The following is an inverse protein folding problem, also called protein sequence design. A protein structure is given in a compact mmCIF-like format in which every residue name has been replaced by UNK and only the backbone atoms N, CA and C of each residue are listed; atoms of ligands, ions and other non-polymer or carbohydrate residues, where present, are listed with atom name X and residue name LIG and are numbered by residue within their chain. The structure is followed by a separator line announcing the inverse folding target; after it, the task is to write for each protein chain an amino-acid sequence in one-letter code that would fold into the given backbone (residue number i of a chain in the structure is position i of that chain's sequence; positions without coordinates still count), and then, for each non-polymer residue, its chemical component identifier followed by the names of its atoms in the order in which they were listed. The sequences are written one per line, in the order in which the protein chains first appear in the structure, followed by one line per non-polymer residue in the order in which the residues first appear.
data_IF_728134886513
#
_entry.id   IF_728134886513
#
_cell.length_a   1.000
_cell.length_b   1.000
_cell.length_c   1.000
_cell.angle_alpha   90.00
_cell.angle_beta   90.00
_cell.angle_gamma   90.00
#
_symmetry.space_group_name_H-M   'P 1'
#
loop_
_entity.id
_entity.type
_entity.pdbx_description
1 polymer ?
#
# COMPACT_ATOMS: atom_id res chain seq x y z
N UNK A 1 7.53 4.51 1.09
CA UNK A 1 6.50 3.14 1.41
C UNK A 1 7.44 2.49 2.59
N UNK A 2 6.89 1.89 3.51
CA UNK A 2 7.38 1.48 5.12
C UNK A 2 6.87 0.13 4.74
N UNK A 3 7.49 -0.96 5.55
CA UNK A 3 7.25 -2.38 5.40
C UNK A 3 8.02 -2.87 6.75
N UNK A 4 7.28 -3.58 7.85
CA UNK A 4 7.56 -3.75 9.27
C UNK A 4 8.56 -5.56 8.63
N UNK A 5 7.93 -6.50 7.63
CA UNK A 5 8.62 -7.67 7.65
C UNK A 5 9.10 -7.68 6.29
N UNK A 6 10.07 -8.66 6.24
CA UNK A 6 10.55 -8.67 5.08
C UNK A 6 9.79 -9.57 4.01
N UNK A 7 8.45 -9.88 4.67
CA UNK A 7 7.46 -10.45 3.35
C UNK A 7 6.75 -9.40 2.65
N UNK A 8 6.48 -8.38 3.33
CA UNK A 8 5.94 -7.18 3.13
C UNK A 8 6.83 -6.61 2.11
N UNK A 9 7.77 -6.37 2.43
CA UNK A 9 9.12 -5.77 2.39
C UNK A 9 9.27 -6.47 0.05
N UNK A 10 9.36 -7.85 0.19
CA UNK A 10 9.47 -8.78 -0.52
C UNK A 10 7.95 -8.76 -1.75
N UNK A 11 7.36 -8.81 -1.06
CA UNK A 11 5.64 -8.35 -2.27
C UNK A 11 5.85 -6.87 -2.84
N UNK A 12 6.47 -6.01 -1.67
CA UNK A 12 6.33 -4.45 -2.61
C UNK A 12 7.27 -4.78 -3.84
N UNK A 13 8.72 -5.08 -3.69
CA UNK A 13 9.92 -5.21 -4.57
C UNK A 13 9.37 -6.04 -6.24
N UNK A 14 8.52 -7.10 -5.46
CA UNK A 14 7.99 -7.47 -6.74
C UNK A 14 7.49 -6.77 -7.70
N UNK A 15 6.72 -5.08 -7.55
CA UNK A 15 5.47 -4.20 -8.19
C UNK A 15 6.46 -3.44 -8.55
N UNK A 16 7.67 -3.40 -8.30
CA UNK A 16 8.45 -2.14 -8.89
C UNK A 16 8.53 -2.30 -9.96
N UNK A 17 8.44 -1.06 -11.29
CA UNK A 17 8.71 -1.21 -12.41
C UNK A 17 10.48 -0.99 -13.24
N UNK A 18 11.53 -0.17 -12.08
CA UNK A 18 12.39 0.03 -12.42
C UNK A 18 13.17 -0.24 -10.52
N UNK A 19 13.86 -0.35 -10.30
CA UNK A 19 15.33 -0.04 -9.33
C UNK A 19 16.20 1.06 -9.96
N UNK A 20 16.50 2.07 -8.93
CA UNK A 20 17.46 2.81 -9.02
C UNK A 20 19.27 2.69 -8.28
N UNK A 21 18.31 1.70 -7.04
CA UNK A 21 19.74 0.76 -6.04
C UNK A 21 20.46 0.21 -6.61
N UNK A 22 20.19 -0.33 -7.45
CA UNK A 22 21.34 -1.97 -8.10
C UNK A 22 22.59 -1.59 -8.37
N UNK A 23 23.06 -0.33 -8.97
CA UNK A 23 24.47 -0.48 -8.78
C UNK A 23 25.11 0.40 -7.20
N UNK A 24 23.91 0.63 -6.28
CA UNK A 24 24.51 1.28 -5.51
C UNK A 24 23.69 2.36 -4.95
N UNK A 25 23.85 2.79 -3.99
CA UNK A 25 22.70 4.04 -3.48
C UNK A 25 23.11 5.06 -4.10
N UNK A 26 22.59 5.97 -4.77
CA UNK A 26 22.98 6.71 -5.54
C UNK A 26 22.35 8.37 -4.38
N UNK A 27 21.29 8.23 -4.20
CA UNK A 27 20.50 9.20 -3.30
C UNK A 27 21.08 9.16 -1.92
N UNK A 28 21.49 7.77 -1.50
CA UNK A 28 22.45 7.94 0.13
C UNK A 28 21.01 8.10 1.51
N UNK A 29 21.72 8.64 2.57
CA UNK A 29 20.61 9.32 3.38
C UNK A 29 21.47 9.91 4.36
N UNK A 30 20.84 11.36 4.77
CA UNK A 30 21.03 12.33 6.08
C UNK A 30 22.02 12.02 6.75
N UNK A 31 22.74 12.33 7.61
CA UNK A 31 23.71 12.38 8.90
C UNK A 31 23.11 11.71 9.58
N UNK A 32 23.18 11.28 10.55
CA UNK A 32 22.05 10.27 11.98
C UNK A 32 21.17 9.38 11.51
N UNK A 33 20.79 9.02 9.86
CA UNK A 33 19.88 8.00 9.63
C UNK A 33 20.27 6.71 9.66
N UNK A 34 19.78 5.85 10.09
CA UNK A 34 20.40 4.64 9.99
C UNK A 34 19.50 3.22 9.27
N UNK A 35 18.52 3.88 8.86
CA UNK A 35 17.86 3.17 7.88
C UNK A 35 18.33 3.08 6.45
N UNK A 36 18.11 1.28 6.06
CA UNK A 36 18.44 1.12 4.48
C UNK A 36 17.35 1.27 3.72
N UNK A 37 17.34 2.03 2.71
CA UNK A 37 16.34 2.23 1.75
C UNK A 37 16.90 1.36 0.43
N UNK A 38 15.82 1.43 -0.34
CA UNK A 38 15.42 1.09 -1.67
C UNK A 38 14.98 1.57 -2.61
N UNK A 39 15.47 2.29 -3.67
CA UNK A 39 14.93 3.28 -4.73
C UNK A 39 14.12 2.95 -5.98
N UNK A 40 13.40 3.70 -6.21
CA UNK A 40 13.04 3.29 -8.20
C UNK A 40 11.49 3.65 -7.96
N UNK A 41 10.97 3.33 -9.16
CA UNK A 41 9.49 3.83 -9.89
C UNK A 41 8.73 2.57 -9.62
N UNK A 42 7.33 3.30 -9.19
CA UNK A 42 5.80 2.22 -9.45
C UNK A 42 5.07 3.34 -10.28
N UNK A 43 4.75 3.15 -11.48
CA UNK A 43 4.07 3.84 -12.13
C UNK A 43 4.60 5.31 -12.74
N UNK A 44 4.05 5.99 -12.05
CA UNK A 44 4.50 7.88 -12.48
C UNK A 44 5.20 8.15 -10.75
N UNK A 45 5.18 7.39 -9.84
CA UNK A 45 6.08 7.62 -8.93
C UNK A 45 7.00 7.48 -8.31
N UNK A 46 7.52 8.34 -7.90
CA UNK A 46 8.94 8.04 -7.30
C UNK A 46 9.28 7.24 -5.79
N UNK A 47 9.99 6.10 -5.61
CA UNK A 47 9.32 5.65 -4.38
C UNK A 47 11.06 5.00 -3.44
N UNK A 48 10.75 5.65 -2.19
CA UNK A 48 11.45 4.71 -1.41
C UNK A 48 10.73 4.39 -0.55
N UNK A 49 11.43 2.86 -0.35
CA UNK A 49 10.96 1.60 0.08
C UNK A 49 12.11 1.29 1.56
N UNK A 50 11.64 1.90 2.93
CA UNK A 50 12.36 1.30 4.28
C UNK A 50 12.07 -0.53 4.51
N UNK A 51 12.86 -0.60 5.19
CA UNK A 51 12.25 -1.76 5.81
C UNK A 51 12.61 -1.77 7.14
N UNK A 52 11.65 -2.18 8.52
CA UNK A 52 11.65 -1.78 9.86
C UNK A 52 12.88 -2.37 10.02
N UNK A 53 13.82 -2.18 11.23
CA UNK A 53 14.55 -3.46 11.68
C UNK A 53 13.59 -4.64 13.16
N UNK A 54 13.08 -3.51 13.63
CA UNK A 54 11.89 -4.02 14.46
C UNK A 54 10.32 -3.74 14.42
N UNK A 55 9.48 -4.35 14.60
CA UNK A 55 7.80 -4.29 14.60
C UNK A 55 7.76 -3.22 15.89
N UNK A 56 6.72 -2.10 15.42
CA UNK A 56 6.54 -1.59 17.11
C UNK A 56 6.30 0.15 16.61
N UNK A 57 5.34 0.66 17.44
CA UNK A 57 5.19 1.78 16.89
C UNK A 57 6.94 3.20 17.47
N UNK A 58 7.81 2.69 18.04
CA UNK A 58 8.94 3.49 18.64
C UNK A 58 9.90 3.65 17.05
N UNK A 59 9.86 2.31 16.54
CA UNK A 59 10.96 1.64 15.32
C UNK A 59 10.02 2.50 14.40
N UNK A 60 8.66 2.38 13.91
CA UNK A 60 7.85 2.78 12.89
C UNK A 60 8.56 4.79 13.44
N UNK A 61 8.27 5.26 14.01
CA UNK A 61 8.75 6.57 14.48
C UNK A 61 9.39 7.32 14.35
N UNK A 62 10.89 6.53 14.56
CA UNK A 62 12.12 6.87 14.21
C UNK A 62 12.64 6.43 12.60
N UNK A 63 11.90 5.42 12.23
CA UNK A 63 11.83 5.27 10.52
C UNK A 63 11.55 6.42 10.15
N UNK A 64 10.36 6.69 10.47
CA UNK A 64 9.52 7.65 9.77
C UNK A 64 10.45 9.51 9.60
N UNK A 65 10.76 9.73 10.85
CA UNK A 65 11.74 10.84 11.20
C UNK A 65 13.27 10.97 10.23
N UNK A 66 13.92 9.49 10.37
CA UNK A 66 14.40 9.78 9.07
C UNK A 66 14.43 9.65 8.03
N UNK A 67 13.41 9.32 7.69
CA UNK A 67 12.75 9.15 6.32
C UNK A 67 12.22 10.58 5.64
N UNK A 68 12.00 11.47 6.50
CA UNK A 68 11.45 12.68 6.57
C UNK A 68 12.49 13.44 6.30
N UNK A 69 13.76 13.00 7.07
CA UNK A 69 14.89 13.96 6.99
C UNK A 69 15.75 13.73 5.79
N UNK A 70 15.78 12.34 5.08
CA UNK A 70 16.71 12.40 4.08
C UNK A 70 16.16 11.83 2.81
N UNK A 71 14.55 12.23 2.86
CA UNK A 71 13.92 12.62 1.43
C UNK A 71 12.78 13.89 1.67
N UNK A 72 13.19 15.04 1.25
CA UNK A 72 12.49 16.50 1.65
C UNK A 72 11.37 16.58 0.46
N UNK A 73 11.39 15.84 -0.24
CA UNK A 73 9.94 15.72 -0.91
C UNK A 73 8.91 14.91 -1.08
N UNK A 74 8.49 14.10 0.36
CA UNK A 74 7.53 13.15 0.53
C UNK A 74 6.06 13.70 0.96
N UNK A 75 5.72 13.51 -0.39
CA UNK A 75 4.23 13.58 -0.23
C UNK A 75 3.17 12.83 0.69
N UNK A 76 3.17 11.49 0.25
CA UNK A 76 3.33 10.71 0.80
C UNK A 76 3.61 9.24 1.24
N UNK A 77 3.32 8.53 2.09
CA UNK A 77 4.38 7.67 3.06
C UNK A 77 3.02 6.80 3.17
N UNK A 78 3.33 5.42 2.47
CA UNK A 78 2.69 4.40 3.01
C UNK A 78 3.02 2.98 3.57
N UNK A 79 2.79 2.92 4.91
CA UNK A 79 2.54 1.80 5.41
C UNK A 79 2.10 0.26 5.11
N UNK A 80 2.87 -0.34 4.36
CA UNK A 80 1.99 -1.64 3.78
C UNK A 80 2.84 -2.84 4.94
N UNK A 81 1.52 -3.71 4.82
CA UNK A 81 1.82 -4.83 5.63
C UNK A 81 0.80 -5.85 6.00
N UNK A 82 0.98 -6.61 6.30
CA UNK A 82 0.17 -7.45 7.76
C UNK A 82 -1.07 -7.05 8.71
N UNK A 83 -2.10 -7.04 9.07
CA UNK A 83 -2.82 -6.90 10.09
C UNK A 83 -3.99 -7.96 10.51
N UNK A 84 -4.24 -8.02 12.13
CA UNK A 84 -5.37 -8.79 12.27
C UNK A 84 -6.78 -7.95 11.85
N UNK A 85 -7.81 -8.45 11.54
CA UNK A 85 -8.76 -7.43 11.19
C UNK A 85 -10.48 -8.12 11.90
N UNK A 86 -11.47 -7.39 12.17
CA UNK A 86 -12.18 -7.35 13.32
C UNK A 86 -13.22 -8.25 11.87
N UNK A 87 -14.41 -9.32 12.34
CA UNK A 87 -14.33 -10.48 10.97
C UNK A 87 -15.67 -9.55 10.22
N UNK A 88 -16.22 -8.84 11.15
CA UNK A 88 -17.41 -8.33 10.35
C UNK A 88 -17.51 -6.24 10.33
N UNK A 89 -17.76 -6.00 9.76
CA UNK A 89 -17.65 -4.62 9.83
C UNK A 89 -18.34 -4.04 8.80
N UNK A 90 -19.50 -3.28 9.54
CA UNK A 90 -21.02 -2.48 8.38
C UNK A 90 -21.42 -3.12 7.87
N UNK A 91 -21.71 -4.63 8.46
CA UNK A 91 -22.82 -5.33 7.85
C UNK A 91 -22.13 -6.14 6.70
N UNK A 92 -20.49 -6.30 6.61
CA UNK A 92 -20.15 -6.91 5.26
C UNK A 92 -18.97 -8.29 6.28
N UNK A 93 -18.86 -9.37 5.87
CA UNK A 93 -17.62 -10.00 5.94
C UNK A 93 -16.83 -9.51 5.89
N UNK A 94 -15.48 -9.65 6.86
CA UNK A 94 -13.85 -9.36 6.33
C UNK A 94 -13.32 -10.68 6.06
N UNK A 95 -12.62 -11.02 4.76
CA UNK A 95 -12.48 -12.11 4.73
C UNK A 95 -10.52 -12.01 4.79
N UNK A 96 -10.04 -13.04 4.91
CA UNK A 96 -8.70 -13.40 5.04
C UNK A 96 -8.13 -12.79 3.67
N UNK A 97 -6.95 -12.47 3.12
CA UNK A 97 -6.55 -11.49 1.90
C UNK A 97 -7.53 -10.53 1.97
N UNK A 98 -8.26 -9.99 2.20
CA UNK A 98 -9.13 -8.49 1.79
C UNK A 98 -7.82 -7.23 2.65
N UNK A 99 -7.79 -6.04 2.06
CA UNK A 99 -7.08 -5.21 2.20
C UNK A 99 -8.21 -3.85 3.05
N UNK A 100 -7.47 -3.78 4.67
CA UNK A 100 -7.49 -2.48 4.89
C UNK A 100 -6.76 -1.34 4.83
N UNK A 101 -7.67 -0.24 4.46
CA UNK A 101 -7.03 1.45 4.12
C UNK A 101 -7.33 2.20 4.96
N UNK A 102 -6.53 2.36 6.02
CA UNK A 102 -6.60 3.44 6.97
C UNK A 102 -7.42 4.77 6.75
N UNK A 103 -8.90 5.34 7.40
CA UNK A 103 -9.45 6.30 7.43
C UNK A 103 -8.53 7.09 8.70
N UNK A 104 -8.25 7.09 9.82
CA UNK A 104 -7.69 7.23 11.11
C UNK A 104 -7.03 6.27 11.84
N UNK A 105 -6.29 6.65 12.57
CA UNK A 105 -5.55 5.79 13.58
C UNK A 105 -5.77 6.17 14.81
N UNK A 106 -6.34 4.73 15.74
CA UNK A 106 -6.39 4.66 17.26
C UNK A 106 -5.27 4.30 18.02
N UNK A 107 -5.13 4.71 18.74
CA UNK A 107 -3.92 4.07 19.97
C UNK A 107 -4.57 3.70 21.19
N UNK A 108 -5.12 2.49 20.48
CA UNK A 108 -5.69 1.89 21.57
C UNK A 108 -5.07 1.29 22.70
N UNK A 109 -3.85 1.27 22.69
CA UNK A 109 -2.92 0.75 23.88
C UNK A 109 -2.64 2.37 24.92
N UNK A 110 -2.88 3.23 24.25
CA UNK A 110 -2.69 4.71 24.98
C UNK A 110 -3.42 4.80 25.93
N UNK A 111 -3.51 4.56 27.55
CA UNK A 111 -4.63 4.93 28.50
C UNK A 111 -3.98 4.91 29.73
N UNK A 112 -5.12 4.70 30.46
CA UNK A 112 -5.20 4.81 31.98
C UNK A 112 -5.41 2.83 32.66
N UNK A 113 -4.65 2.46 33.17
CA UNK A 113 -5.07 0.82 33.83
C UNK A 113 -5.50 1.01 34.81
N UNK A 114 -6.57 0.75 35.48
CA UNK A 114 -7.54 0.87 36.77
C UNK A 114 -7.03 -0.72 36.87
N UNK A 115 -7.81 -1.65 38.40
CA UNK A 115 -7.47 -2.64 38.40
C UNK A 115 -8.51 -3.79 38.16
N UNK A 116 -9.66 -3.12 37.15
CA UNK A 116 -10.65 -3.84 36.69
C UNK A 116 -10.75 -3.90 35.25
N UNK A 117 -10.03 -2.30 34.85
CA UNK A 117 -10.56 -2.08 33.21
C UNK A 117 -9.45 -1.21 33.05
N UNK A 118 -9.07 -0.98 31.45
CA UNK A 118 -8.03 -0.05 30.78
C UNK A 118 -9.10 1.22 30.35
N UNK A 119 -9.02 2.47 30.43
CA UNK A 119 -9.33 3.79 29.96
C UNK A 119 -8.56 3.91 28.63
N UNK A 120 -8.92 4.14 27.46
CA UNK A 120 -8.25 4.65 26.79
C UNK A 120 -8.13 6.34 27.06
N UNK A 121 -7.02 7.19 26.53
CA UNK A 121 -7.04 8.62 25.97
C UNK A 121 -7.08 8.82 24.94
N UNK A 122 -8.61 9.47 25.12
CA UNK A 122 -9.15 9.63 23.97
C UNK A 122 -9.39 11.47 23.93
N UNK A 123 -8.28 12.05 24.45
CA UNK A 123 -8.50 13.61 24.44
C UNK A 123 -7.60 14.37 23.27
N UNK A 124 -8.15 15.27 22.81
CA UNK A 124 -7.15 15.84 21.53
C UNK A 124 -6.04 15.76 21.20
N UNK A 125 -5.04 16.05 22.61
CA UNK A 125 -3.61 16.21 22.72
C UNK A 125 -3.32 14.72 22.65
N UNK A 126 -4.03 13.25 22.05
CA UNK A 126 -3.50 12.04 22.45
C UNK A 126 -4.28 11.70 20.81
N UNK A 127 -4.95 12.18 20.42
CA UNK A 127 -5.71 11.57 19.47
C UNK A 127 -4.50 11.71 18.02
N UNK A 128 -4.24 11.01 17.69
CA UNK A 128 -3.68 11.54 15.93
C UNK A 128 -4.71 12.18 15.22
N UNK A 129 -3.91 13.33 14.76
CA UNK A 129 -4.46 14.56 14.03
C UNK A 129 -4.93 13.74 12.66
N UNK A 130 -6.25 14.47 11.90
CA UNK A 130 -6.66 13.72 10.69
C UNK A 130 -5.67 13.96 9.26
N UNK A 131 -5.85 13.02 8.59
CA UNK A 131 -5.03 13.01 7.11
C UNK A 131 -4.70 14.26 6.76
N UNK A 132 -3.57 14.68 5.81
CA UNK A 132 -3.52 15.73 5.18
C UNK A 132 -4.64 15.97 4.18
N UNK A 133 -5.44 17.39 3.91
CA UNK A 133 -6.26 17.53 2.62
C UNK A 133 -5.99 16.72 1.30
N UNK A 134 -5.12 16.66 0.74
CA UNK A 134 -4.74 15.54 -0.68
C UNK A 134 -5.30 14.20 -0.21
N UNK A 135 -4.28 13.84 1.06
CA UNK A 135 -5.13 12.48 1.44
C UNK A 135 -6.03 11.87 2.00
N UNK A 136 -6.96 13.26 2.52
CA UNK A 136 -8.58 13.05 2.70
C UNK A 136 -9.24 13.08 1.08
N UNK A 137 -9.17 13.64 0.12
CA UNK A 137 -9.38 13.93 -0.86
C UNK A 137 -9.06 12.82 -1.78
N UNK A 138 -8.35 12.18 -1.49
CA UNK A 138 -7.99 10.73 -2.30
C UNK A 138 -8.81 9.75 -1.68
N UNK A 139 -9.02 9.30 -0.33
CA UNK A 139 -9.96 8.61 0.46
C UNK A 139 -11.03 8.58 0.44
N UNK A 140 -11.32 9.85 0.26
CA UNK A 140 -13.23 10.18 0.02
C UNK A 140 -13.81 9.91 -1.43
N UNK A 141 -12.38 9.63 -2.37
CA UNK A 141 -12.52 9.37 -3.93
C UNK A 141 -12.24 7.75 -3.74
N UNK A 142 -12.07 7.09 -2.70
CA UNK A 142 -11.55 5.54 -2.96
C UNK A 142 -13.18 5.45 -2.25
N UNK A 143 -13.80 5.76 -1.26
CA UNK A 143 -14.77 5.46 -0.70
C UNK A 143 -15.78 5.60 -1.68
N UNK A 144 -15.87 6.16 -2.86
CA UNK A 144 -16.89 6.23 -3.77
C UNK A 144 -17.24 4.96 -4.42
N UNK A 145 -18.35 4.55 -5.01
CA UNK A 145 -18.79 3.31 -5.41
C UNK A 145 -17.41 2.96 -6.73
N UNK A 146 -17.38 4.15 -7.60
CA UNK A 146 -16.48 3.53 -9.15
C UNK A 146 -15.74 3.99 -8.18
N UNK A 147 -14.83 4.89 -7.18
CA UNK A 147 -13.25 4.35 -6.59
C UNK A 147 -13.03 3.25 -6.44
N UNK A 148 -13.53 2.13 -5.53
CA UNK A 148 -13.55 1.13 -5.03
C UNK A 148 -13.32 -0.06 -6.18
N UNK A 149 -14.51 0.36 -7.17
CA UNK A 149 -14.33 -0.74 -8.44
C UNK A 149 -13.83 -1.31 -8.91
N UNK A 150 -13.09 0.25 -9.42
CA UNK A 150 -11.69 0.75 -10.06
C UNK A 150 -10.30 -0.10 -9.28
N UNK A 151 -10.36 0.49 -7.81
CA UNK A 151 -9.28 -0.03 -6.98
C UNK A 151 -9.31 -1.26 -6.65
N UNK A 152 -10.27 -2.25 -6.47
CA UNK A 152 -10.36 -3.88 -6.04
C UNK A 152 -9.98 -4.00 -7.33
N UNK A 153 -10.55 -4.14 -8.98
CA UNK A 153 -10.21 -3.67 -9.84
C UNK A 153 -8.46 -3.84 -10.50
N UNK A 154 -7.81 -2.69 -10.16
CA UNK A 154 -6.16 -2.91 -10.03
C UNK A 154 -5.86 -3.39 -9.50
N UNK A 155 -6.02 -3.46 -7.97
CA UNK A 155 -5.72 -4.66 -6.72
C UNK A 155 -5.45 -6.04 -7.21
N UNK A 156 -6.84 -6.61 -8.30
CA UNK A 156 -6.59 -7.98 -8.75
C UNK A 156 -6.03 -7.89 -9.77
N UNK A 157 -5.84 -7.33 -10.69
CA UNK A 157 -4.61 -7.28 -11.63
C UNK A 157 -3.17 -7.16 -11.31
N UNK A 158 -2.69 -6.36 -10.06
CA UNK A 158 -1.65 -6.28 -9.60
C UNK A 158 -0.99 -7.53 -8.57
N UNK A 159 -1.86 -8.08 -8.15
CA UNK A 159 -1.46 -9.23 -7.80
C UNK A 159 -1.19 -10.40 -8.13
N UNK A 160 -2.11 -10.65 -9.65
CA UNK A 160 -2.07 -11.69 -10.49
C UNK A 160 -0.49 -11.44 -10.91
N UNK A 161 -0.13 -10.05 -11.51
CA UNK A 161 1.60 -9.51 -11.92
C UNK A 161 2.67 -10.19 -10.82
N UNK A 162 2.21 -9.85 -9.78
CA UNK A 162 3.09 -9.58 -8.43
C UNK A 162 3.21 -11.44 -8.35
N UNK A 163 2.32 -12.05 -8.23
CA UNK A 163 2.06 -13.85 -8.17
C UNK A 163 3.09 -14.38 -9.08
N UNK A 164 2.73 -13.79 -11.04
CA UNK A 164 3.47 -14.17 -11.62
C UNK A 164 4.76 -14.20 -11.59
N UNK A 165 5.54 -13.00 -11.18
CA UNK A 165 6.68 -12.71 -10.60
C UNK A 165 7.19 -13.41 -9.96
N UNK A 166 6.56 -13.04 -8.77
CA UNK A 166 6.70 -14.36 -7.68
C UNK A 166 7.06 -16.22 -8.41
N UNK A 167 6.44 -16.68 -8.95
CA UNK A 167 6.57 -18.08 -9.58
C UNK A 167 7.60 -18.32 -10.82
N UNK A 168 8.16 -17.01 -11.45
CA UNK A 168 9.42 -17.27 -12.10
C UNK A 168 10.51 -16.71 -11.35
N UNK A 169 10.82 -16.03 -10.18
CA UNK A 169 11.43 -16.16 -9.29
C UNK A 169 12.83 -17.25 -9.21
N UNK A 170 14.13 -16.94 -8.91
CA UNK A 170 14.75 -18.30 -7.99
C UNK A 170 15.01 -17.92 -7.43
N UNK A 171 14.92 -16.96 -6.32
CA UNK A 171 14.92 -17.07 -4.93
C UNK A 171 14.33 -17.23 -4.16
N UNK A 172 12.67 -17.18 -4.68
CA UNK A 172 11.47 -17.39 -3.74
C UNK A 172 10.55 -18.87 -3.91
N UNK A 173 10.47 -19.51 -3.01
CA UNK A 173 9.16 -20.66 -3.05
C UNK A 173 7.97 -20.34 -4.26
N UNK A 174 7.84 -21.09 -5.31
CA UNK A 174 7.12 -20.86 -6.48
C UNK A 174 5.50 -20.70 -5.84
N UNK A 175 5.22 -21.21 -4.72
CA UNK A 175 3.91 -20.83 -3.98
C UNK A 175 3.82 -19.53 -2.82
N UNK A 176 4.98 -18.59 -2.37
CA UNK A 176 5.08 -18.09 -1.41
C UNK A 176 3.67 -17.31 -1.53
N UNK A 177 3.41 -16.44 -2.36
CA UNK A 177 1.92 -15.63 -2.61
C UNK A 177 0.83 -16.33 -3.19
N UNK A 178 0.98 -17.75 -3.03
CA UNK A 178 -0.46 -17.98 -3.38
C UNK A 178 -1.45 -18.07 -2.63
N UNK A 179 -2.85 -18.12 -2.79
CA UNK A 179 -4.34 -17.90 -2.28
C UNK A 179 -4.20 -19.37 -1.76
N UNK A 180 -4.28 -19.04 -0.67
CA UNK A 180 -4.42 -20.34 0.54
C UNK A 180 -5.68 -21.47 0.45
N UNK A 181 -7.04 -20.62 -0.52
CA UNK A 181 -7.82 -21.45 -0.59
C UNK A 181 -9.10 -20.74 0.72
N UNK A 182 -10.25 -20.90 0.32
CA UNK A 182 -11.52 -20.54 1.47
C UNK A 182 -11.33 -21.40 2.50
N UNK A 183 -11.55 -22.72 2.48
CA UNK A 183 -10.99 -23.92 3.26
C UNK A 183 -10.26 -23.22 4.29
N UNK A 184 -9.02 -22.01 3.89
CA UNK A 184 -8.34 -22.20 5.16
C UNK A 184 -8.32 -20.43 6.01
N UNK A 185 -9.69 -20.04 5.20
CA UNK A 185 -10.32 -19.22 5.76
C UNK A 185 -11.11 -19.29 7.02
N UNK A 186 -10.86 -19.60 8.57
CA UNK A 186 -11.11 -20.20 9.55
C UNK A 186 -11.19 -19.38 10.66
N UNK A 187 -12.83 -18.38 11.22
CA UNK A 187 -12.68 -17.83 12.16
C UNK A 187 -13.77 -18.96 13.20
N UNK A 188 -13.27 -19.05 14.32
CA UNK A 188 -14.11 -19.10 15.74
C UNK A 188 -15.20 -18.28 16.35
N UNK A 189 -15.75 -19.26 16.47
CA UNK A 189 -16.70 -18.31 17.77
C UNK A 189 -15.35 -17.40 18.69
N UNK A 190 -16.00 -16.32 19.40
CA UNK A 190 -14.74 -15.37 20.55
C UNK A 190 -14.70 -16.14 21.27
N UNK A 191 -15.93 -16.59 22.19
CA UNK A 191 -15.25 -17.76 23.53
C UNK A 191 -15.08 -18.92 23.28
N UNK A 192 -14.36 -19.52 22.12
CA UNK A 192 -13.78 -20.59 21.44
C UNK A 192 -12.20 -20.54 21.97
N UNK A 193 -12.00 -21.70 23.07
CA UNK A 193 -10.89 -21.40 23.22
C UNK A 193 -9.63 -22.43 22.67
N UNK A 194 -8.35 -21.39 22.88
CA UNK A 194 -7.55 -22.05 21.56
C UNK A 194 -6.53 -23.12 22.91
N UNK A 195 -6.59 -24.16 23.13
CA UNK A 195 -6.50 -25.29 24.19
C UNK A 195 -6.04 -26.85 24.22
N UNK A 196 -5.34 -27.37 24.39
CA UNK A 196 -4.97 -29.10 24.26
C UNK A 196 -6.32 -29.80 25.08
N UNK A 197 -6.62 -30.52 23.77
CA UNK A 197 -7.63 -31.62 23.77
C UNK A 197 -7.19 -32.77 24.43
N UNK A 198 -6.59 -33.28 23.92
CA UNK A 198 -5.82 -34.75 24.33
C UNK A 198 -5.04 -34.88 25.36
N UNK A 199 -4.28 -33.59 25.95
CA UNK A 199 -3.07 -33.60 26.71
C UNK A 199 -4.38 -33.85 28.38
N UNK A 200 -4.33 -35.36 28.61
CA UNK A 200 -4.89 -35.73 30.07
C UNK A 200 -4.43 -34.92 31.39
N UNK A 201 -3.19 -34.29 31.71
CA UNK A 201 -2.57 -33.67 32.68
C UNK A 201 -2.25 -32.35 32.30
N UNK A 202 -2.81 -31.78 31.37
CA UNK A 202 -2.74 -30.30 31.17
C UNK A 202 -3.85 -29.18 32.05
N UNK A 203 -3.21 -28.28 32.22
CA UNK A 203 -3.90 -27.18 33.39
C UNK A 203 -4.78 -27.09 31.90
N UNK A 204 -4.90 -26.32 31.10
CA UNK A 204 -5.92 -25.91 29.99
C UNK A 204 -6.89 -26.89 29.77
N UNK A 205 -7.15 -28.35 29.91
CA UNK A 205 -7.83 -29.46 29.29
C UNK A 205 -8.59 -28.90 29.38
N UNK A 206 -9.38 -28.59 30.71
CA UNK A 206 -10.58 -28.43 31.39
C UNK A 206 -11.27 -26.74 31.10
N UNK A 207 -10.67 -26.02 30.76
CA UNK A 207 -10.70 -24.29 30.48
C UNK A 207 -11.78 -24.12 29.63
N UNK A 208 -13.00 -23.63 29.61
CA UNK A 208 -14.25 -23.25 29.61
C UNK A 208 -14.33 -21.89 29.39
N UNK A 209 -13.91 -21.04 30.43
CA UNK A 209 -13.97 -19.34 30.30
C UNK A 209 -12.68 -18.54 30.18
N UNK A 210 -12.85 -16.97 30.19
CA UNK A 210 -11.80 -16.07 29.89
C UNK A 210 -10.95 -16.02 31.25
N UNK A 211 -11.03 -16.41 32.12
CA UNK A 211 -10.66 -16.38 33.71
C UNK A 211 -9.49 -17.82 33.67
N UNK A 212 -9.69 -18.83 33.17
CA UNK A 212 -9.11 -19.95 33.40
C UNK A 212 -7.88 -19.82 32.14
N UNK A 213 -7.01 -20.52 32.83
CA UNK A 213 -5.40 -19.99 32.03
C UNK A 213 -5.46 -21.34 30.65
N UNK A 214 -4.85 -20.52 29.72
CA UNK A 214 -4.49 -21.96 28.36
C UNK A 214 -3.03 -21.59 28.69
N UNK A 215 -2.21 -22.85 28.77
CA UNK A 215 -0.94 -23.18 28.58
C UNK A 215 0.09 -22.36 27.72
N UNK A 216 1.12 -22.09 28.02
CA UNK A 216 2.12 -21.28 26.65
C UNK A 216 2.23 -22.19 25.99
N UNK A 217 2.32 -23.11 26.13
CA UNK A 217 2.66 -24.64 24.95
C UNK A 217 1.39 -24.26 24.06
N UNK A 218 -0.15 -24.53 24.50
CA UNK A 218 -1.04 -24.50 23.51
C UNK A 218 -1.15 -22.56 23.10
N UNK A 219 -1.06 -22.02 23.65
CA UNK A 219 -0.69 -20.69 23.08
C UNK A 219 0.29 -20.56 21.70
N UNK A 220 1.53 -21.03 21.56
CA UNK A 220 2.18 -21.34 20.44
C UNK A 220 1.76 -22.00 19.45
N UNK A 221 1.03 -23.22 19.64
CA UNK A 221 0.69 -23.92 18.64
C UNK A 221 -0.50 -24.07 17.73
N UNK A 222 -0.68 -24.50 16.72
CA UNK A 222 -1.79 -24.30 15.51
C UNK A 222 -2.83 -25.01 16.23
N UNK A 223 -4.27 -24.41 15.26
CA UNK A 223 -5.34 -24.89 15.96
C UNK A 223 -5.13 -26.75 15.45
N UNK A 224 -4.96 -26.77 13.91
CA UNK A 224 -4.58 -28.47 13.84
C UNK A 224 -3.78 -29.08 14.40
N UNK A 225 -2.86 -28.51 15.62
CA UNK A 225 -1.74 -29.36 15.94
C UNK A 225 -2.52 -29.36 17.24
N UNK A 226 -3.56 -28.44 17.98
CA UNK A 226 -4.69 -28.63 19.09
C UNK A 226 -5.61 -29.27 19.13
N UNK A 227 -5.97 -30.00 17.46
CA UNK A 227 -7.45 -30.55 17.05
C UNK A 227 -8.75 -29.22 17.55
N UNK A 228 -8.60 -28.11 17.19
CA UNK A 228 -9.48 -27.15 17.27
C UNK A 228 -10.84 -27.99 16.88
N UNK A 229 -11.64 -27.65 17.16
CA UNK A 229 -13.12 -28.11 16.86
C UNK A 229 -13.92 -28.04 15.80
N UNK A 230 -14.06 -27.90 14.51
CA UNK A 230 -14.68 -27.39 13.19
C UNK A 230 -16.26 -27.12 13.44
N UNK A 231 -16.73 -28.07 14.85
CA UNK A 231 -17.89 -27.20 14.91
C UNK A 231 -18.08 -25.81 15.63
N UNK A 232 -16.83 -25.22 15.72
CA UNK A 232 -17.00 -23.86 16.48
C UNK A 232 -16.72 -22.50 15.71
N UNK A 233 -16.65 -22.93 13.99
CA UNK A 233 -16.40 -22.02 13.04
C UNK A 233 -17.51 -21.77 13.15
N UNK A 234 -17.37 -20.00 12.79
CA UNK A 234 -18.80 -19.20 12.25
C UNK A 234 -18.85 -19.09 11.22
N UNK A 235 -20.13 -19.45 10.66
CA UNK A 235 -20.95 -19.79 9.37
C UNK A 235 -20.89 -17.59 9.31
N UNK A 236 -20.35 -17.87 7.63
CA UNK A 236 -20.13 -16.55 7.39
C UNK A 236 -20.75 -16.52 5.50
N UNK A 237 -21.31 -15.46 5.06
CA UNK A 237 -22.02 -15.55 3.58
C UNK A 237 -20.89 -15.22 2.68
N UNK A 238 -20.22 -14.29 2.82
CA UNK A 238 -18.94 -14.42 2.37
C UNK A 238 -18.00 -15.55 1.81
N UNK A 239 -17.77 -16.32 2.99
CA UNK A 239 -17.22 -17.31 3.03
C UNK A 239 -17.66 -18.78 1.74
N UNK A 240 -19.30 -18.79 1.91
CA UNK A 240 -19.71 -19.55 1.63
C UNK A 240 -19.63 -19.05 0.02
N UNK A 241 -19.81 -17.78 -0.18
CA UNK A 241 -19.81 -17.15 -1.67
C UNK A 241 -18.56 -17.28 -2.57
N UNK A 242 -17.12 -17.00 -1.51
CA UNK A 242 -16.08 -17.38 -2.29
C UNK A 242 -15.70 -19.07 -2.17
N UNK A 243 -16.32 -19.58 -1.65
CA UNK A 243 -16.27 -21.39 -2.24
C UNK A 243 -17.12 -21.68 -3.14
N UNK A 244 -18.22 -21.16 -3.45
CA UNK A 244 -18.79 -21.43 -4.54
C UNK A 244 -17.77 -20.45 -5.88
N UNK A 245 -17.81 -19.24 -5.68
CA UNK A 245 -16.53 -18.83 -7.13
C UNK A 245 -15.67 -20.11 -7.57
N UNK A 246 -15.12 -20.24 -5.97
CA UNK A 246 -13.41 -21.52 -6.30
C UNK A 246 -14.38 -22.41 -7.11
N UNK A 247 -15.28 -23.24 -6.59
CA UNK A 247 -15.94 -24.23 -7.59
C UNK A 247 -15.95 -24.28 -8.93
N UNK A 248 -16.59 -23.18 -9.56
CA UNK A 248 -16.96 -22.60 -10.56
C UNK A 248 -15.43 -22.33 -11.16
N UNK A 249 -14.38 -22.80 -11.14
CA UNK A 249 -12.96 -22.87 -11.46
C UNK A 249 -12.44 -21.07 -12.24
N UNK A 250 -13.26 -20.02 -11.95
CA UNK A 250 -12.60 -18.61 -12.13
C UNK A 250 -11.44 -17.95 -11.03
N UNK A 251 -11.24 -17.48 -11.85
CA UNK A 251 -10.17 -16.80 -10.95
C UNK A 251 -10.42 -15.57 -9.82
N UNK A 252 -11.20 -15.49 -9.60
CA UNK A 252 -11.91 -14.70 -8.93
C UNK A 252 -11.97 -15.14 -7.48
N UNK A 253 -12.09 -16.38 -7.07
CA UNK A 253 -11.89 -16.49 -5.36
C UNK A 253 -10.86 -15.81 -4.56
N UNK A 254 -9.79 -15.42 -5.69
CA UNK A 254 -8.64 -15.23 -5.00
C UNK A 254 -8.50 -13.26 -4.62
N UNK A 255 -9.59 -12.63 -5.49
CA UNK A 255 -9.11 -11.28 -5.49
C UNK A 255 -9.92 -10.53 -4.22
N UNK A 256 -8.96 -9.94 -3.53
CA UNK A 256 -9.39 -9.25 -2.15
C UNK A 256 -10.76 -8.46 -2.23
N UNK A 257 -11.42 -8.06 -1.34
CA UNK A 257 -12.30 -6.66 -1.52
C UNK A 257 -11.57 -5.97 -0.66
N UNK A 258 -11.75 -4.86 -0.52
CA UNK A 258 -11.45 -3.25 0.13
C UNK A 258 -12.01 -2.98 1.12
N UNK A 259 -11.67 -2.01 2.13
CA UNK A 259 -12.52 -1.63 3.51
C UNK A 259 -11.79 0.11 3.79
N UNK A 260 -12.60 1.03 3.39
CA UNK A 260 -11.66 1.86 4.26
C UNK A 260 -12.14 2.17 5.83
N UNK A 261 -11.33 2.40 6.45
CA UNK A 261 -11.60 2.18 8.32
C UNK A 261 -10.63 2.58 8.92
N UNK A 262 -11.36 3.09 10.57
CA UNK A 262 -10.24 3.42 11.41
C UNK A 262 -9.99 2.05 11.81
N UNK A 263 -7.98 2.47 11.71
CA UNK A 263 -7.14 1.45 12.34
C UNK A 263 -6.36 1.23 13.61
N UNK A 264 -6.79 0.23 14.34
CA UNK A 264 -6.25 0.53 15.95
C UNK A 264 -4.81 -0.13 15.96
N UNK A 265 -4.00 0.32 16.70
CA UNK A 265 -2.47 0.92 16.39
C UNK A 265 -1.80 0.70 17.74
N UNK A 266 -1.22 -0.07 18.21
CA UNK A 266 -0.80 -0.27 19.54
C UNK A 266 0.95 -1.82 19.70
N UNK A 267 1.28 -1.65 21.16
CA UNK A 267 2.62 -2.35 20.75
C UNK A 267 2.32 -4.03 21.40
N UNK A 268 0.87 -4.32 21.57
CA UNK A 268 0.87 -5.71 21.61
C UNK A 268 -0.13 -6.57 20.64
N UNK A 269 0.67 -7.79 20.02
CA UNK A 269 -0.47 -8.48 18.88
C UNK A 269 -1.93 -9.01 19.80
N UNK A 270 -2.87 -8.42 19.34
CA UNK A 270 -4.73 -8.36 19.46
C UNK A 270 -4.38 -9.87 19.18
N UNK A 271 -4.66 -10.91 20.32
CA UNK A 271 -4.87 -12.26 20.29
C UNK A 271 -6.01 -12.90 21.05
N UNK A 272 -7.24 -12.12 21.54
CA UNK A 272 -8.52 -12.30 22.29
C UNK A 272 -9.37 -11.45 21.64
N UNK A 273 -10.34 -12.31 21.29
CA UNK A 273 -11.76 -12.06 20.35
C UNK A 273 -12.29 -11.14 20.85
N UNK A 274 -12.35 -11.27 22.12
CA UNK A 274 -13.59 -10.79 23.16
C UNK A 274 -12.40 -9.43 23.38
N UNK A 275 -11.50 -9.33 23.31
CA UNK A 275 -11.01 -7.78 23.44
C UNK A 275 -10.90 -7.17 22.08
N UNK A 276 -11.19 -7.49 21.07
CA UNK A 276 -11.13 -6.94 19.83
C UNK A 276 -12.18 -6.92 19.51
N UNK A 277 -13.50 -7.41 19.81
CA UNK A 277 -15.03 -7.30 19.64
C UNK A 277 -15.09 -5.85 20.26
N UNK A 278 -14.71 -5.71 21.47
CA UNK A 278 -15.30 -4.93 22.37
C UNK A 278 -13.90 -3.46 21.91
N UNK A 279 -13.33 -3.48 21.75
CA UNK A 279 -12.37 -2.51 21.06
C UNK A 279 -12.77 -1.33 19.76
N UNK A 280 -13.22 -3.10 19.07
CA UNK A 280 -14.04 -2.61 17.73
C UNK A 280 -14.95 -1.82 18.00
N UNK A 281 -15.86 -2.21 18.47
CA UNK A 281 -17.43 -1.46 18.99
C UNK A 281 -17.62 -0.61 19.36
N UNK A 282 -16.38 0.04 20.98
CA UNK A 282 -15.56 1.01 21.41
C UNK A 282 -15.46 2.36 20.46
N UNK A 283 -14.64 1.80 19.59
CA UNK A 283 -13.62 2.86 18.73
C UNK A 283 -13.76 3.13 17.44
N UNK A 284 -14.68 2.21 16.71
CA UNK A 284 -15.38 2.31 15.58
C UNK A 284 -14.03 1.55 14.45
N UNK A 285 -13.42 0.84 15.15
CA UNK A 285 -11.77 0.26 14.04
C UNK A 285 -12.27 -1.56 13.86
N UNK A 286 -11.71 -1.31 12.49
CA UNK A 286 -11.50 -2.44 11.38
C UNK A 286 -10.85 -3.32 11.27
N UNK A 287 -9.32 -2.73 12.15
CA UNK A 287 -7.77 -3.74 12.06
C UNK A 287 -7.22 -3.64 13.27
N UNK A 288 -6.41 -4.22 13.50
CA UNK A 288 -5.34 -4.47 14.29
C UNK A 288 -3.80 -4.56 14.14
N UNK A 289 -3.04 -3.45 14.36
CA UNK A 289 -2.04 -3.51 13.95
C UNK A 289 -0.71 -2.66 14.75
N UNK A 290 0.37 -2.51 14.67
CA UNK A 290 1.61 -2.29 15.63
C UNK A 290 2.78 -1.19 15.28
N UNK A 291 2.08 -0.86 14.34
CA UNK A 291 3.35 0.40 13.59
C UNK A 291 2.59 1.91 13.38
N UNK A 292 1.02 1.68 12.70
CA UNK A 292 0.92 2.44 12.04
C UNK A 292 0.73 3.94 12.98
N UNK A 293 0.52 4.20 14.69
CA UNK A 293 0.62 5.60 15.14
C UNK A 293 1.66 6.23 15.29
N UNK A 294 2.56 5.35 15.17
CA UNK A 294 4.61 6.04 15.30
C UNK A 294 4.44 6.39 14.32
N UNK A 295 3.92 5.85 12.61
CA UNK A 295 4.10 6.31 11.37
C UNK A 295 3.21 7.89 11.26
N UNK A 296 2.61 7.44 11.61
CA UNK A 296 1.25 9.18 11.40
C UNK A 296 1.51 10.12 12.20
N UNK A 297 2.40 10.26 13.34
CA UNK A 297 2.76 10.85 14.06
C UNK A 297 3.89 11.63 13.50
N UNK A 298 4.43 11.52 12.61
CA UNK A 298 5.63 12.03 11.53
C UNK A 298 5.40 11.96 10.61
N UNK A 299 5.08 11.72 9.06
CA UNK A 299 4.75 12.10 7.87
C UNK A 299 3.16 11.66 7.75
N UNK A 300 2.97 12.70 6.50
CA UNK A 300 1.74 12.31 5.71
C UNK A 300 1.66 10.56 5.43
N UNK A 301 0.59 10.27 6.34
CA UNK A 301 0.43 8.50 6.10
C UNK A 301 -0.33 7.85 5.64
N UNK A 302 -0.75 6.93 4.69
CA UNK A 302 -1.43 6.19 4.82
C UNK A 302 -1.50 4.67 5.08
N UNK A 303 -2.04 3.76 6.07
CA UNK A 303 -1.69 2.11 6.17
C UNK A 303 -2.48 1.91 5.41
N UNK A 304 -1.82 0.46 4.53
CA UNK A 304 -2.70 -0.48 3.37
C UNK A 304 -2.08 -1.71 3.70
N UNK A 305 -3.00 -2.45 4.68
CA UNK A 305 -2.96 -3.87 5.57
C UNK A 305 -3.69 -5.17 5.05
N UNK A 306 -3.01 -6.31 4.32
CA UNK A 306 -4.09 -7.16 4.18
C UNK A 306 -4.33 -7.93 5.18
N UNK A 307 -5.23 -8.85 5.42
CA UNK A 307 -5.45 -9.23 6.71
C UNK A 307 -5.16 -10.76 6.39
N UNK A 308 -4.21 -11.08 7.49
CA UNK A 308 -3.53 -12.32 7.74
C UNK A 308 -4.20 -12.90 8.95
N UNK A 309 -4.63 -12.55 9.76
CA UNK A 309 -5.52 -13.37 10.81
C UNK A 309 -6.89 -12.61 10.82
N UNK A 310 -7.74 -13.06 12.40
CA UNK A 310 -8.82 -12.20 12.94
C UNK A 310 -8.50 -11.38 13.95
N UNK A 311 -7.20 -11.48 14.69
CA UNK A 311 -6.77 -10.43 15.98
C UNK A 311 -7.45 -11.13 17.24
N UNK A 312 -7.28 -12.70 17.04
CA UNK A 312 -7.51 -13.68 17.92
C UNK A 312 -6.14 -14.76 18.22
N UNK A 313 -7.11 -15.69 18.93
CA UNK A 313 -5.66 -16.59 19.54
C UNK A 313 -5.68 -17.53 18.59
N UNK A 314 -6.65 -18.17 17.73
CA UNK A 314 -6.40 -19.00 16.47
C UNK A 314 -5.71 -18.95 15.54
N UNK A 315 -4.61 -17.70 15.12
CA UNK A 315 -3.99 -17.57 14.57
C UNK A 315 -3.51 -18.41 13.48
N UNK A 316 -3.29 -18.23 12.04
CA UNK A 316 -2.15 -19.29 11.18
C UNK A 316 -1.47 -18.46 10.67
N UNK A 317 -0.18 -19.06 10.49
CA UNK A 317 1.18 -18.10 9.80
C UNK A 317 0.67 -18.32 7.96
N UNK A 318 -0.21 -18.98 7.55
CA UNK A 318 -0.85 -19.50 6.30
C UNK A 318 -0.78 -18.51 5.39
N UNK A 319 -1.89 -17.33 5.86
CA UNK A 319 -2.28 -16.14 5.29
C UNK A 319 -1.13 -15.25 5.16
N UNK A 320 -0.49 -14.58 6.01
CA UNK A 320 0.75 -13.48 5.93
C UNK A 320 1.24 -13.22 5.01
N UNK A 321 1.76 -14.68 3.84
CA UNK A 321 2.05 -13.83 2.15
C UNK A 321 1.19 -13.80 1.38
N UNK A 322 -0.01 -14.33 0.95
CA UNK A 322 -1.01 -14.01 0.46
C UNK A 322 -1.36 -12.35 0.88
N UNK A 323 -1.60 -12.42 2.05
CA UNK A 323 -2.08 -11.20 2.91
C UNK A 323 -1.02 -9.86 2.44
N UNK A 324 0.27 -10.17 2.95
CA UNK A 324 1.62 -9.20 2.15
C UNK A 324 1.27 -8.72 0.32
N UNK A 325 0.85 -10.09 -0.17
CA UNK A 325 0.78 -9.39 -2.18
C UNK A 325 -0.57 -8.79 -2.25
N UNK A 326 -1.52 -9.02 -1.43
CA UNK A 326 -2.86 -8.30 -1.49
C UNK A 326 -2.62 -6.96 -0.94
N UNK A 327 -1.79 -6.48 -0.10
CA UNK A 327 -1.71 -5.25 0.62
C UNK A 327 -0.47 -4.60 -0.87
N UNK A 328 0.15 -5.25 -1.18
CA UNK A 328 1.12 -4.57 -1.75
C UNK A 328 0.94 -4.40 -3.26
N UNK A 329 -0.68 -4.86 -4.43
CA UNK A 329 -0.96 -4.78 -4.87
C UNK A 329 -2.00 -3.72 -4.74
N UNK A 330 -2.57 -3.57 -3.70
CA UNK A 330 -3.64 -2.10 -3.23
C UNK A 330 -2.58 -1.08 -3.14
N UNK A 331 -1.51 -1.68 -2.66
CA UNK A 331 -0.71 0.08 -2.38
C UNK A 331 -0.27 0.36 -3.61
N UNK A 332 -0.09 -0.56 -4.40
CA UNK A 332 0.12 0.18 -6.52
C UNK A 332 -1.30 0.95 -7.06
N UNK A 333 -2.28 -0.07 -6.59
CA UNK A 333 -3.82 0.89 -7.25
C UNK A 333 -3.23 2.04 -6.43
N UNK A 334 -3.40 2.31 -5.14
CA UNK A 334 -3.24 3.67 -4.29
C UNK A 334 -2.27 4.83 -5.31
N UNK A 335 -1.18 4.35 -5.13
CA UNK A 335 -0.52 5.49 -5.80
C UNK A 335 -0.59 5.53 -7.57
N UNK A 336 -1.38 4.61 -7.66
CA UNK A 336 -1.71 5.11 -9.15
C UNK A 336 -2.46 6.00 -9.07
N UNK A 337 -3.59 6.19 -8.37
CA UNK A 337 -4.60 7.19 -8.00
C UNK A 337 -4.62 8.64 -7.17
N UNK A 338 -3.13 8.46 -6.51
CA UNK A 338 -2.40 9.92 -5.77
C UNK A 338 -1.90 10.32 -6.97
N UNK A 339 -2.59 11.68 -7.46
CA UNK A 339 -2.09 12.61 -8.00
C UNK A 339 -1.06 13.84 -7.46
N UNK A 340 0.02 13.42 -8.11
CA UNK A 340 1.23 14.40 -7.87
C UNK A 340 1.53 15.23 -7.88
N UNK A 341 1.52 16.55 -7.23
CA UNK A 341 1.96 18.07 -7.29
C UNK A 341 2.79 18.18 -8.36
N UNK A 342 2.59 19.66 -9.26
CA UNK A 342 3.41 19.59 -10.43
C UNK A 342 4.45 20.04 -10.07
N UNK A 343 5.65 18.99 -10.37
CA UNK A 343 6.97 18.99 -9.71
C UNK A 343 7.37 20.72 -10.81
N UNK A 344 7.87 21.74 -9.58
CA UNK A 344 8.86 22.45 -10.05
C UNK A 344 10.01 22.07 -10.19
N UNK A 345 10.28 22.04 -12.17
CA UNK A 345 11.59 21.91 -12.04
C UNK A 345 12.86 22.82 -11.85
N UNK A 346 13.13 22.69 -10.89
CA UNK A 346 14.50 23.21 -10.12
C UNK A 346 15.75 22.55 -10.45
N UNK A 347 16.25 22.47 -12.03
CA UNK A 347 17.26 22.46 -12.58
C UNK A 347 17.91 23.93 -11.90
N UNK A 348 18.99 23.83 -11.55
CA UNK A 348 19.75 25.28 -11.36
C UNK A 348 20.44 25.18 -13.10
N UNK A 349 19.13 26.27 -14.00
CA UNK A 349 20.55 26.58 -14.97
C UNK A 349 21.53 26.97 -14.36
N UNK A 350 23.13 26.69 -14.65
CA UNK A 350 24.29 26.96 -14.60
C UNK A 350 24.59 27.19 -15.79
N UNK A 351 24.51 28.80 -16.15
CA UNK A 351 25.08 29.40 -16.77
C UNK A 351 26.54 29.51 -16.96
N UNK A 352 27.37 28.69 -18.02
CA UNK A 352 28.30 28.42 -18.42
C UNK A 352 28.99 28.76 -19.12
N UNK A 353 29.79 29.96 -19.70
CA UNK A 353 29.95 30.50 -20.57
C UNK A 353 30.72 29.47 -22.03
N UNK A 354 29.61 29.11 -23.41
CA UNK A 354 30.35 28.45 -24.16
C UNK A 354 30.76 27.12 -24.69
N UNK A 355 30.01 26.17 -24.59
CA UNK A 355 29.63 25.29 -25.96
C UNK A 355 27.82 24.71 -25.94
N UNK A 356 27.43 24.99 -27.00
CA UNK A 356 25.88 24.29 -27.24
C UNK A 356 25.83 22.73 -26.81
N UNK A 357 25.39 22.94 -25.43
CA UNK A 357 24.62 21.50 -25.25
C UNK A 357 22.94 22.47 -25.45
N UNK A 358 22.11 21.28 -26.56
CA UNK A 358 20.42 21.31 -26.08
C UNK A 358 19.82 20.80 -25.14
N UNK A 359 19.91 21.60 -24.20
CA UNK A 359 19.13 20.90 -23.12
C UNK A 359 17.36 21.36 -22.95
N UNK A 360 16.70 20.25 -23.31
CA UNK A 360 15.29 20.15 -22.74
C UNK A 360 14.49 21.83 -22.97
N UNK A 361 13.62 21.15 -24.37
CA UNK A 361 12.53 22.49 -24.63
C UNK A 361 11.40 21.44 -24.51
N UNK A 362 10.56 21.21 -23.08
CA UNK A 362 9.40 20.65 -23.32
C UNK A 362 8.52 20.90 -24.06
N UNK A 363 7.76 20.31 -25.01
CA UNK A 363 6.58 20.55 -25.94
C UNK A 363 5.68 19.39 -25.95
N UNK A 364 4.75 19.38 -25.66
CA UNK A 364 3.49 18.41 -25.65
C UNK A 364 3.07 18.70 -27.46
N UNK A 365 3.01 17.15 -28.32
CA UNK A 365 1.87 17.67 -29.41
C UNK A 365 0.80 16.78 -29.40
N UNK A 366 -0.23 17.55 -29.79
CA UNK A 366 -1.67 16.87 -29.64
C UNK A 366 -1.54 16.34 -31.69
N UNK A 367 -2.14 15.51 -31.76
CA UNK A 367 -2.97 14.98 -32.95
C UNK A 367 -4.21 14.19 -32.54
N UNK A 368 -4.77 14.82 -33.64
CA UNK A 368 -7.04 14.80 -33.40
C UNK A 368 -7.25 14.45 -31.93
N UNK A 369 -7.01 15.27 -31.19
CA UNK A 369 -7.20 15.37 -29.96
C UNK A 369 -7.23 14.69 -28.81
N UNK A 370 -6.15 13.21 -28.89
CA UNK A 370 -5.37 12.28 -28.15
C UNK A 370 -3.57 13.09 -28.07
N UNK A 371 -3.39 13.24 -26.70
CA UNK A 371 -2.30 13.23 -25.97
C UNK A 371 -0.76 12.34 -26.73
N UNK A 372 -0.05 12.55 -26.90
CA UNK A 372 1.07 11.85 -27.08
C UNK A 372 2.09 12.07 -25.75
N UNK A 373 2.40 11.28 -25.16
CA UNK A 373 3.64 11.33 -24.20
C UNK A 373 4.79 11.05 -24.11
N UNK A 374 5.78 11.18 -23.68
CA UNK A 374 7.21 10.87 -23.76
C UNK A 374 7.38 9.64 -24.00
N UNK A 375 7.05 8.91 -24.66
CA UNK A 375 7.04 7.32 -25.24
C UNK A 375 7.52 7.40 -26.68
N UNK A 376 7.13 8.18 -27.15
CA UNK A 376 7.34 8.44 -28.64
C UNK A 376 8.11 9.09 -29.52
N UNK A 377 9.26 9.76 -28.24
CA UNK A 377 10.05 10.88 -28.74
C UNK A 377 11.05 9.78 -29.53
N UNK A 378 12.76 9.35 -29.84
CA UNK A 378 13.25 8.46 -29.71
C UNK A 378 15.09 9.45 -29.84
N UNK A 379 14.46 10.70 -30.63
CA UNK A 379 16.02 11.68 -30.95
C UNK A 379 15.41 12.72 -31.30
N UNK A 380 16.35 14.24 -31.27
CA UNK A 380 16.36 15.20 -31.71
C UNK A 380 17.83 15.29 -32.45
N UNK A 381 17.45 15.27 -33.78
CA UNK A 381 18.63 15.76 -34.51
C UNK A 381 18.98 17.07 -34.50
N UNK A 382 20.17 17.24 -34.84
CA UNK A 382 21.27 19.07 -34.13
C UNK A 382 20.57 20.06 -35.33
N UNK A 383 19.40 19.52 -35.85
CA UNK A 383 19.07 20.75 -37.03
C UNK A 383 17.52 20.60 -36.48
N UNK A 384 17.40 20.12 -35.49
CA UNK A 384 15.82 20.35 -35.03
C UNK A 384 14.96 19.69 -35.63
N UNK A 385 15.33 18.90 -36.22
CA UNK A 385 14.15 17.36 -36.79
C UNK A 385 14.17 16.16 -35.87
N UNK A 386 13.06 16.01 -34.95
CA UNK A 386 12.85 14.96 -34.28
C UNK A 386 12.47 13.37 -34.90
N UNK A 387 13.24 12.57 -34.71
CA UNK A 387 12.42 10.70 -34.92
C UNK A 387 11.15 9.99 -34.04
N UNK A 388 10.17 10.42 -34.32
CA UNK A 388 8.71 10.12 -33.70
C UNK A 388 8.05 8.93 -34.29
N UNK A 389 7.29 7.85 -33.11
CA UNK A 389 6.96 6.53 -33.36
C UNK A 389 5.75 7.42 -33.70
N UNK A 390 5.00 6.91 -34.81
CA UNK A 390 3.35 6.93 -35.48
C UNK A 390 2.80 5.22 -35.53
N UNK A 391 2.26 5.02 -34.36
CA UNK A 391 1.83 3.65 -34.44
C UNK A 391 2.69 2.76 -34.32
N UNK A 392 2.92 1.66 -35.55
CA UNK A 392 3.77 0.78 -35.07
C UNK A 392 5.64 1.20 -35.91
N UNK A 393 5.45 2.00 -37.04
CA UNK A 393 6.56 2.71 -37.52
C UNK A 393 6.71 3.49 -36.93
N UNK A 394 8.44 4.01 -37.31
CA UNK A 394 9.59 5.47 -37.13
C UNK A 394 9.14 6.20 -38.18
N UNK A 395 8.86 6.97 -38.44
CA UNK A 395 9.07 8.52 -39.51
C UNK A 395 10.28 9.49 -38.93
N UNK A 396 11.03 9.70 -39.72
CA UNK A 396 11.96 11.19 -39.89
C UNK A 396 11.22 12.00 -40.46
N UNK A 397 12.02 13.43 -39.79
CA UNK A 397 11.58 14.46 -40.25
C UNK A 397 10.40 15.45 -39.86
N UNK A 398 9.92 15.56 -38.43
CA UNK A 398 9.13 15.73 -38.04
C UNK A 398 10.19 17.53 -37.43
N UNK A 399 9.60 18.16 -37.92
CA UNK A 399 11.09 19.96 -37.73
C UNK A 399 9.91 20.76 -36.13
N UNK A 400 10.75 20.82 -35.50
CA UNK A 400 10.85 21.59 -34.44
C UNK A 400 10.93 22.61 -34.38
N UNK A 401 10.37 23.73 -35.00
CA UNK A 401 10.79 25.69 -35.40
C UNK A 401 10.63 26.39 -34.04
N UNK A 402 11.91 26.92 -33.62
CA UNK A 402 12.42 27.86 -33.03
C UNK A 402 12.47 29.53 -34.00
N UNK A 403 11.49 29.60 -33.32
CA UNK A 403 10.77 31.41 -33.66
C UNK A 403 10.34 32.02 -32.66
N UNK A 404 11.12 33.24 -33.21
CA UNK A 404 10.14 34.50 -31.63
C UNK A 404 9.29 35.08 -32.28
N UNK A 405 8.20 34.98 -33.05
CA UNK A 405 7.48 35.61 -33.66
C UNK A 405 5.89 34.67 -32.95
N UNK A 406 5.20 35.29 -32.83
CA UNK A 406 3.87 35.41 -32.55
C UNK A 406 2.95 34.84 -33.41
N UNK A 407 3.30 33.89 -34.33
CA UNK A 407 2.05 33.35 -35.38
C UNK A 407 1.35 32.13 -34.56
N UNK A 408 0.49 31.56 -34.82
CA UNK A 408 0.12 30.14 -34.96
C UNK A 408 -0.18 29.25 -36.01
N UNK A 409 1.01 28.75 -36.33
CA UNK A 409 1.39 28.34 -38.00
C UNK A 409 0.55 26.93 -37.75
N UNK A 410 -0.06 26.57 -39.00
CA UNK A 410 -0.22 25.38 -39.01
C UNK A 410 0.80 24.73 -39.68
N UNK A 411 1.39 23.35 -39.23
CA UNK A 411 2.47 22.74 -40.11
C UNK A 411 1.86 21.35 -40.73
N UNK A 412 2.36 21.39 -42.10
CA UNK A 412 1.22 20.26 -42.95
C UNK A 412 2.60 19.34 -42.74
N UNK A 413 2.40 17.78 -42.29
CA UNK A 413 3.38 16.70 -42.51
C UNK A 413 2.57 15.77 -42.87
N UNK A 414 2.84 14.89 -43.99
CA UNK A 414 1.71 13.95 -44.91
C UNK A 414 0.60 14.06 -45.17
N UNK A 415 -0.07 15.27 -44.93
CA UNK A 415 -1.12 15.71 -45.48
C UNK A 415 -2.37 15.70 -43.91
N UNK A 416 -1.91 15.76 -42.31
CA UNK A 416 -2.34 15.76 -41.72
C UNK A 416 -1.74 16.87 -40.41
N UNK A 417 -2.86 18.19 -40.00
CA UNK A 417 -2.39 19.12 -39.39
C UNK A 417 -2.39 19.36 -37.75
N UNK A 418 -1.02 19.60 -37.64
CA UNK A 418 -0.54 19.86 -36.06
C UNK A 418 -1.03 20.94 -35.55
N UNK A 419 -1.40 21.37 -34.69
CA UNK A 419 -2.15 22.88 -33.64
C UNK A 419 -1.27 22.81 -32.64
N UNK A 420 -0.31 23.92 -32.51
CA UNK A 420 0.49 24.64 -30.92
C UNK A 420 -0.58 25.31 -30.36
N UNK A 421 -0.37 25.20 -29.31
CA UNK A 421 -1.04 26.28 -27.63
C UNK A 421 -0.08 26.55 -27.04
N UNK A 422 0.33 27.60 -27.24
CA UNK A 422 1.11 28.55 -26.21
C UNK A 422 0.39 29.30 -25.06
N UNK A 423 1.06 28.25 -23.50
CA UNK A 423 0.53 29.40 -22.83
C UNK A 423 1.30 30.47 -22.23
N UNK A 424 0.65 31.53 -21.81
CA UNK A 424 1.04 33.03 -21.28
C UNK A 424 1.35 32.78 -19.91
N UNK A 425 2.76 33.18 -19.58
CA UNK A 425 2.88 33.57 -18.27
C UNK A 425 2.93 34.79 -18.35
N UNK A 426 2.25 35.86 -17.47
CA UNK A 426 2.02 37.48 -17.56
C UNK A 426 2.85 37.30 -15.98
N UNK A 427 3.70 38.00 -15.67
CA UNK A 427 4.34 38.25 -14.45
C UNK A 427 4.40 40.15 -14.71
N UNK A 428 3.39 40.80 -13.80
CA UNK A 428 3.67 42.55 -13.78
C UNK A 428 4.63 42.42 -12.70
N UNK A 429 5.97 43.00 -12.54
CA UNK A 429 6.29 43.99 -11.71
C UNK A 429 6.73 45.15 -12.74
N UNK A 430 5.78 45.67 -12.12
CA UNK A 430 6.65 47.89 -12.40
C UNK A 430 7.00 47.57 -10.54
N UNK A 431 7.77 48.35 -9.84
CA UNK A 431 8.88 49.50 -10.70
C UNK A 431 10.09 49.20 -9.77
#
# INVERSE_FOLDING_TARGET
IVCALPVEYNAICLLFDQFWDENGDEYGRATGDHNQYTTGCIGKQDIVVALLPYMGKAQAARAATNLRTSYNALELVLLVGICGVVPHVAGRDILLGDVVISKSVVQYGLGRQYPDTFVRKDTADTNLNQPTRDIRSLLLLLETDRGMDLLEGQTAGYLQELQAKAAKSRRLPKDRYRYPGSDRDRLFEPAYRHRHRTAMSCICRDCGSDSEPVCEEAMRLTCETLGCETSHLVRRAGIEEMRNLETQGGPSGQNPSLVVGSVASGDTVMKSAAHRDRIAAGEDVVAFEMEGAGLWEEVPCVIVKGACDYADCHKSKEWQPFAAATAAAAAKAVLNRFTATDRRDTSPVQAGPGHGSVDCLERSLVEDGRWISRNHVQSIDGDGSARIRVGNDWEKDAFVGGGSENRAGSIKAGGRSVVHIGNRYGGQGQS
#
